data_IF_331758536496
#
_entry.id   IF_331758536496
#
_cell.length_a   1.000
_cell.length_b   1.000
_cell.length_c   1.000
_cell.angle_alpha   90.00
_cell.angle_beta   90.00
_cell.angle_gamma   90.00
#
_symmetry.space_group_name_H-M   'P 1'
#
loop_
_entity.id
_entity.type
_entity.pdbx_description
1 polymer ?
#
# COMPACT_ATOMS: atom_id res chain seq x y z
N UNK A 1 11.97 2.73 -10.08
CA UNK A 1 11.94 1.51 -10.67
C UNK A 1 10.22 1.17 -10.64
N UNK A 2 9.90 0.26 -11.47
CA UNK A 2 9.15 -0.67 -11.44
C UNK A 2 8.63 -1.78 -11.08
N UNK A 3 7.60 -2.64 -10.31
CA UNK A 3 7.48 -3.95 -9.80
C UNK A 3 7.69 -4.76 -11.09
N UNK A 4 8.52 -6.00 -11.52
CA UNK A 4 7.89 -7.03 -12.01
C UNK A 4 6.59 -7.94 -12.23
N UNK A 5 6.54 -7.98 -10.93
CA UNK A 5 4.71 -8.60 -10.59
C UNK A 5 4.24 -7.72 -9.54
N UNK A 6 2.94 -7.98 -9.38
CA UNK A 6 2.43 -7.46 -8.33
C UNK A 6 0.91 -8.28 -7.72
N UNK A 7 1.41 -9.07 -6.42
CA UNK A 7 0.37 -9.84 -6.32
C UNK A 7 -0.86 -9.57 -5.07
N UNK A 8 -1.43 -9.65 -5.10
CA UNK A 8 -2.49 -9.53 -3.63
C UNK A 8 -2.84 -10.61 -3.31
N UNK A 9 -2.66 -11.21 -2.17
CA UNK A 9 -3.32 -12.51 -1.54
C UNK A 9 -4.40 -11.84 -0.30
N UNK A 10 -5.61 -12.19 -0.03
CA UNK A 10 -6.39 -11.86 0.59
C UNK A 10 -6.40 -12.54 1.64
N UNK A 11 -6.26 -13.85 1.69
CA UNK A 11 -5.68 -14.78 2.81
C UNK A 11 -4.77 -14.41 3.80
N UNK A 12 -4.07 -14.13 3.07
CA UNK A 12 -2.50 -13.88 3.54
C UNK A 12 -2.24 -12.52 4.21
N UNK A 13 -3.57 -11.56 3.78
CA UNK A 13 -3.36 -10.05 3.92
C UNK A 13 -2.15 -9.61 3.34
N UNK A 14 -1.85 -9.50 2.37
CA UNK A 14 -0.31 -9.32 1.96
C UNK A 14 -0.28 -9.07 0.69
N UNK A 15 0.54 -7.91 0.57
CA UNK A 15 0.99 -7.48 -1.02
C UNK A 15 2.02 -7.96 -1.01
N UNK A 16 2.18 -8.76 -2.71
CA UNK A 16 3.51 -8.98 -2.86
C UNK A 16 4.18 -8.29 -4.11
N UNK A 17 5.12 -7.92 -3.89
CA UNK A 17 6.10 -7.18 -5.33
C UNK A 17 7.46 -7.78 -5.42
N UNK A 18 7.17 -8.02 -6.91
CA UNK A 18 9.04 -8.51 -7.09
C UNK A 18 9.77 -7.24 -8.19
N UNK A 19 10.52 -7.49 -7.42
CA UNK A 19 11.42 -6.27 -8.37
C UNK A 19 12.82 -6.40 -9.00
N UNK A 20 13.17 -5.89 -10.26
CA UNK A 20 13.93 -6.03 -10.86
C UNK A 20 15.57 -6.39 -11.09
N UNK A 21 15.75 -5.94 -9.46
CA UNK A 21 16.76 -6.15 -8.74
C UNK A 21 17.03 -7.77 -8.10
N UNK A 22 16.01 -8.15 -8.14
CA UNK A 22 15.50 -9.54 -7.43
C UNK A 22 15.00 -9.89 -6.09
N UNK A 23 14.92 -7.90 -5.29
CA UNK A 23 13.95 -8.36 -4.05
C UNK A 23 12.92 -8.61 -4.10
N UNK A 24 12.16 -9.30 -3.37
CA UNK A 24 10.76 -9.44 -3.02
C UNK A 24 10.46 -8.93 -1.71
N UNK A 25 9.16 -7.97 -1.82
CA UNK A 25 8.74 -7.69 -0.60
C UNK A 25 7.23 -8.18 -0.75
N UNK A 26 6.94 -8.27 0.84
CA UNK A 26 5.65 -8.45 1.37
C UNK A 26 5.25 -7.55 2.08
N UNK A 27 4.21 -6.36 1.78
CA UNK A 27 3.25 -5.66 2.63
C UNK A 27 2.00 -6.24 3.29
N UNK A 28 2.28 -5.70 4.87
CA UNK A 28 0.87 -6.29 5.22
C UNK A 28 0.17 -5.40 4.88
N UNK A 29 -1.37 -5.23 4.92
CA UNK A 29 -2.82 -4.94 4.16
C UNK A 29 -3.34 -3.25 5.04
N UNK A 30 -2.82 -3.95 6.78
CA UNK A 30 -3.31 -2.87 7.06
C UNK A 30 -1.41 -1.83 7.58
N UNK A 31 -0.66 -2.35 7.72
CA UNK A 31 0.09 -1.57 7.98
C UNK A 31 0.56 -0.29 6.11
N UNK A 32 0.42 -1.05 5.15
CA UNK A 32 -0.21 -0.85 4.05
C UNK A 32 -1.07 0.78 3.89
N UNK A 33 -2.56 0.39 4.67
CA UNK A 33 -3.58 1.02 5.28
C UNK A 33 -2.98 2.53 6.10
N UNK A 34 -1.98 1.57 6.79
CA UNK A 34 -1.69 2.98 7.74
C UNK A 34 -0.43 4.35 7.26
N UNK A 35 0.09 3.52 6.30
CA UNK A 35 1.17 4.35 5.02
C UNK A 35 0.46 5.17 3.99
N UNK A 36 -0.92 4.91 4.06
CA UNK A 36 -1.68 5.71 2.91
C UNK A 36 -1.14 7.48 2.58
N UNK A 37 -0.84 7.25 1.45
CA UNK A 37 0.04 8.48 0.96
C UNK A 37 -1.31 9.76 0.33
N UNK A 38 -2.65 9.28 0.57
CA UNK A 38 -3.56 9.89 0.41
C UNK A 38 -3.35 11.87 1.05
N UNK A 39 -3.62 12.38 0.96
CA UNK A 39 -3.91 14.17 1.26
C UNK A 39 -4.38 13.90 2.73
N UNK A 40 -5.38 13.21 2.85
CA UNK A 40 -5.96 13.33 3.90
C UNK A 40 -5.55 12.58 5.21
N UNK A 41 -4.63 11.11 4.78
CA UNK A 41 -4.01 10.49 5.49
C UNK A 41 -1.97 10.67 6.03
N UNK A 42 -1.71 11.59 5.22
CA UNK A 42 -0.83 12.53 4.97
C UNK A 42 -0.84 13.72 6.03
N UNK A 43 -1.98 14.49 5.91
CA UNK A 43 -2.00 15.80 6.85
C UNK A 43 -2.31 15.20 8.18
N UNK A 44 -2.74 13.87 8.54
CA UNK A 44 -3.04 13.23 9.85
C UNK A 44 -1.36 12.57 10.46
N UNK A 45 -0.86 12.47 9.74
CA UNK A 45 0.78 12.35 10.14
C UNK A 45 1.32 13.57 10.60
N UNK A 46 1.39 14.14 9.37
CA UNK A 46 1.97 15.51 9.73
C UNK A 46 1.82 16.24 10.88
N UNK A 47 0.03 15.99 12.02
CA UNK A 47 0.11 16.74 13.16
C UNK A 47 0.86 15.61 14.05
N UNK A 48 1.02 14.46 13.98
CA UNK A 48 1.81 13.19 14.65
C UNK A 48 1.03 12.44 15.10
N UNK A 49 -0.21 12.04 14.30
CA UNK A 49 -1.28 11.37 14.29
C UNK A 49 -1.07 10.05 13.42
N UNK A 50 -1.02 9.21 13.62
CA UNK A 50 -0.94 8.05 13.33
C UNK A 50 -2.61 7.22 12.68
N UNK A 51 -2.70 7.17 11.61
CA UNK A 51 -4.04 6.50 11.61
C UNK A 51 -4.60 5.57 12.00
N UNK A 52 -5.85 4.99 13.39
CA UNK A 52 -5.88 4.00 13.53
C UNK A 52 -6.77 3.07 12.62
N UNK A 53 -5.79 1.89 12.09
CA UNK A 53 -6.68 0.92 11.19
C UNK A 53 -7.23 -0.17 11.77
N UNK A 54 -7.86 -0.83 11.69
CA UNK A 54 -8.35 -2.10 11.53
C UNK A 54 -7.46 -3.24 11.14
N UNK A 55 -7.20 -4.15 11.76
CA UNK A 55 -6.24 -5.54 11.34
C UNK A 55 -7.13 -6.50 10.73
N UNK A 56 -8.36 -6.01 10.46
CA UNK A 56 -9.30 -6.63 9.57
C UNK A 56 -9.03 -6.35 8.03
N UNK A 57 -8.81 -5.07 8.00
CA UNK A 57 -8.79 -4.16 6.91
C UNK A 57 -8.40 -5.18 5.66
N UNK A 58 -8.87 -4.90 4.60
CA UNK A 58 -8.37 -6.06 3.35
C UNK A 58 -7.92 -4.69 2.13
N UNK A 59 -7.21 -5.19 1.60
CA UNK A 59 -6.60 -4.37 0.06
C UNK A 59 -7.57 -5.42 -0.87
N UNK A 60 -8.82 -4.62 -1.21
CA UNK A 60 -10.09 -5.43 -1.79
C UNK A 60 -9.38 -5.08 -3.48
N UNK A 61 -8.83 -4.21 -3.69
CA UNK A 61 -9.08 -3.49 -5.44
C UNK A 61 -7.39 -2.47 -5.51
N UNK A 62 -6.96 -3.19 -7.20
CA UNK A 62 -5.09 -2.34 -7.41
C UNK A 62 -5.36 -1.99 -8.97
N UNK A 63 -5.56 -0.78 -8.54
CA UNK A 63 -5.81 0.02 -9.82
C UNK A 63 -4.36 1.06 -10.72
N UNK A 64 -3.48 0.09 -11.51
CA UNK A 64 -2.29 0.90 -12.03
C UNK A 64 -2.31 2.02 -12.21
N UNK A 65 -1.47 2.79 -12.44
CA UNK A 65 -1.35 4.14 -12.21
C UNK A 65 0.18 4.16 -12.95
N UNK A 66 0.35 4.96 -14.35
CA UNK A 66 1.42 4.81 -14.88
C UNK A 66 3.02 4.62 -13.98
N UNK A 67 2.39 5.51 -12.65
CA UNK A 67 4.08 6.18 -12.18
C UNK A 67 3.98 4.99 -10.33
N UNK A 68 2.56 4.64 -10.22
CA UNK A 68 2.40 3.84 -9.18
C UNK A 68 1.12 2.67 -9.30
N UNK A 69 0.47 2.22 -8.03
CA UNK A 69 -0.91 1.80 -7.78
C UNK A 69 -1.85 2.50 -7.02
N UNK A 70 -3.18 2.47 -7.38
CA UNK A 70 -4.11 3.08 -6.72
C UNK A 70 -4.69 1.92 -5.49
N UNK A 71 -4.70 1.45 -4.25
CA UNK A 71 -4.99 0.48 -3.48
C UNK A 71 -6.15 1.17 -3.16
N UNK A 72 -7.10 0.10 -2.79
CA UNK A 72 -8.34 0.57 -2.69
C UNK A 72 -8.63 -0.82 -1.14
N UNK A 73 -9.15 0.17 -0.25
CA UNK A 73 -9.35 -0.66 1.36
C UNK A 73 -10.86 -0.76 1.24
N UNK A 74 -11.10 -2.25 1.94
CA UNK A 74 -12.04 -2.18 2.61
C UNK A 74 -12.70 -1.37 3.69
N UNK A 75 -12.24 -0.62 4.11
CA UNK A 75 -12.84 0.27 4.82
C UNK A 75 -13.30 1.45 4.29
N UNK A 76 -13.50 1.82 2.95
CA UNK A 76 -13.69 2.44 2.43
C UNK A 76 -12.79 3.78 1.90
N UNK A 77 -11.18 3.65 2.26
CA UNK A 77 -9.95 4.30 1.37
C UNK A 77 -9.71 4.04 0.53
N UNK A 78 -9.97 4.96 -0.55
CA UNK A 78 -9.19 4.44 -2.16
C UNK A 78 -8.89 5.58 -2.79
N UNK A 79 -8.61 6.95 -2.37
CA UNK A 79 -7.90 8.02 -2.76
C UNK A 79 -6.19 7.56 -3.14
N UNK A 80 -5.20 6.61 -2.27
CA UNK A 80 -4.01 6.55 -1.83
C UNK A 80 -3.45 5.66 -3.09
N UNK A 81 -2.84 6.55 -3.59
CA UNK A 81 -2.29 6.30 -4.90
C UNK A 81 -0.72 6.17 -4.57
N UNK A 82 -0.27 4.81 -4.24
CA UNK A 82 0.95 4.37 -3.85
C UNK A 82 2.00 4.60 -4.84
N UNK A 83 2.99 5.38 -5.52
CA UNK A 83 4.06 5.30 -6.00
C UNK A 83 5.05 3.96 -5.93
N UNK A 84 5.16 3.70 -7.20
CA UNK A 84 6.48 2.55 -7.18
C UNK A 84 7.64 2.65 -6.03
N UNK A 85 8.43 3.83 -6.39
CA UNK A 85 9.15 3.94 -5.90
C UNK A 85 9.18 4.42 -4.30
N UNK A 86 7.95 4.83 -3.86
CA UNK A 86 7.37 4.74 -2.47
C UNK A 86 7.41 3.54 -1.63
N UNK A 87 6.47 3.02 -2.45
CA UNK A 87 6.29 0.83 -2.13
C UNK A 87 7.75 0.48 -2.01
N UNK A 88 8.50 0.53 -2.90
CA UNK A 88 10.21 0.16 -2.89
C UNK A 88 10.33 0.22 -1.45
N UNK A 89 10.44 1.32 -1.11
CA UNK A 89 11.22 2.14 0.49
C UNK A 89 10.32 1.68 1.85
N UNK A 90 9.04 1.31 1.58
CA UNK A 90 8.56 0.83 2.50
C UNK A 90 9.25 -0.71 3.33
N UNK A 91 9.55 -0.74 4.38
CA UNK A 91 9.90 -1.75 5.09
C UNK A 91 8.82 -2.86 5.74
N UNK A 92 8.63 -3.83 5.13
CA UNK A 92 7.78 -4.95 5.88
C UNK A 92 8.17 -4.82 7.54
#
# INVERSE_FOLDING_TARGET
>A
MNPLSVGNSQSEQTLRLTWPDGREQQLNHAELRRQCPCSQCRAFRLKGLTPMVDERVRLIELNPQGYGVQLVFSDGHQRGIYPWAYLANLNP
#
